data_IF_277760865311
#
_entry.id   IF_277760865311
#
_cell.length_a   1.000
_cell.length_b   1.000
_cell.length_c   1.000
_cell.angle_alpha   90.00
_cell.angle_beta   90.00
_cell.angle_gamma   90.00
#
_symmetry.space_group_name_H-M   'P 1'
#
loop_
_entity.id
_entity.type
_entity.pdbx_description
1 polymer ?
#
# COMPACT_ATOMS: atom_id res chain seq x y z
N UNK A 1 30.06 28.96 -1.30
CA UNK A 1 29.91 29.71 -0.02
C UNK A 1 29.22 28.57 0.68
N UNK A 2 29.76 27.55 1.43
CA UNK A 2 29.05 26.12 2.35
C UNK A 2 28.95 26.94 3.87
N UNK A 3 27.68 26.76 3.96
CA UNK A 3 27.51 27.02 5.60
C UNK A 3 27.39 25.60 5.75
N UNK A 4 28.22 24.86 6.85
CA UNK A 4 27.84 23.57 7.67
C UNK A 4 26.86 24.44 8.66
N UNK A 5 25.50 22.85 8.02
CA UNK A 5 24.87 22.57 9.31
C UNK A 5 25.16 21.83 10.23
N UNK A 6 26.36 22.06 11.31
CA UNK A 6 26.43 21.82 12.35
C UNK A 6 25.50 22.04 13.41
N UNK A 7 23.99 20.67 13.01
CA UNK A 7 23.30 20.78 14.04
C UNK A 7 23.61 20.54 15.48
N UNK A 8 22.92 21.51 16.28
CA UNK A 8 23.16 21.48 17.58
C UNK A 8 23.68 20.43 18.65
N UNK A 9 24.53 20.10 18.16
CA UNK A 9 25.14 19.04 19.69
C UNK A 9 25.05 18.97 20.95
N UNK A 10 25.44 20.31 21.30
CA UNK A 10 25.37 21.04 22.52
C UNK A 10 23.96 21.25 23.03
N UNK A 11 23.10 21.96 21.70
CA UNK A 11 21.80 21.99 22.75
C UNK A 11 21.16 20.93 23.03
N UNK A 12 21.06 19.68 22.60
CA UNK A 12 20.13 18.31 22.84
C UNK A 12 21.50 17.57 23.95
N UNK A 13 22.62 17.77 24.19
CA UNK A 13 23.11 17.61 25.37
C UNK A 13 23.14 18.04 26.53
N UNK A 14 22.56 19.42 26.15
CA UNK A 14 21.93 20.66 27.37
C UNK A 14 20.54 20.18 27.52
N UNK A 15 19.75 19.30 26.91
CA UNK A 15 18.44 19.01 27.09
C UNK A 15 18.54 18.00 27.86
N UNK A 16 18.98 16.98 27.68
CA UNK A 16 19.40 15.56 27.90
C UNK A 16 20.14 15.30 29.44
N UNK A 17 20.90 16.69 29.43
CA UNK A 17 21.33 17.10 30.61
C UNK A 17 20.59 17.95 31.65
N UNK A 18 19.79 18.63 31.53
CA UNK A 18 18.45 19.02 31.78
C UNK A 18 17.50 18.01 32.03
N UNK A 19 17.10 17.27 31.31
CA UNK A 19 16.03 16.37 31.61
C UNK A 19 16.84 15.09 32.64
N UNK A 20 17.98 14.53 32.73
CA UNK A 20 18.43 13.82 33.72
C UNK A 20 18.31 14.72 35.31
N UNK A 21 18.39 15.85 34.95
CA UNK A 21 18.36 16.69 36.39
C UNK A 21 17.42 16.79 37.19
N UNK A 22 16.02 17.23 35.68
CA UNK A 22 14.35 17.26 35.79
C UNK A 22 14.53 15.61 36.65
N UNK A 23 14.68 14.59 36.16
CA UNK A 23 14.28 13.20 36.36
C UNK A 23 15.12 12.66 37.72
N UNK A 24 16.06 12.98 38.16
CA UNK A 24 16.80 13.02 39.50
C UNK A 24 16.22 14.03 40.56
N UNK A 25 16.07 14.92 40.46
CA UNK A 25 15.66 15.77 41.35
C UNK A 25 13.35 15.66 41.47
N UNK A 26 13.19 14.71 40.53
CA UNK A 26 11.67 14.26 40.64
C UNK A 26 12.15 13.25 41.61
N UNK A 27 12.98 12.34 41.15
CA UNK A 27 13.35 10.61 41.71
C UNK A 27 13.74 11.42 43.58
N UNK A 28 14.48 12.54 43.54
CA UNK A 28 14.42 12.82 45.30
C UNK A 28 13.78 13.56 45.80
N UNK A 29 12.78 14.36 45.00
CA UNK A 29 11.06 14.70 45.77
C UNK A 29 10.14 13.95 45.72
N UNK A 30 10.30 13.12 44.89
CA UNK A 30 9.08 11.51 45.24
C UNK A 30 9.65 10.84 46.24
N UNK A 31 11.00 10.61 46.37
CA UNK A 31 11.64 9.77 47.69
C UNK A 31 11.53 10.80 49.02
N UNK A 32 10.55 11.64 49.05
CA UNK A 32 10.40 12.39 50.19
C UNK A 32 9.17 12.56 50.76
N UNK A 33 8.15 12.02 49.57
CA UNK A 33 6.61 11.96 50.04
C UNK A 33 6.55 10.78 51.21
N UNK A 34 5.73 10.59 52.11
CA UNK A 34 5.07 9.63 52.71
C UNK A 34 4.69 8.54 51.64
N UNK A 35 4.81 7.59 52.45
CA UNK A 35 4.30 5.83 51.70
C UNK A 35 3.16 6.08 51.13
N UNK A 36 2.24 6.49 51.65
CA UNK A 36 0.88 6.45 51.96
C UNK A 36 0.55 7.44 50.63
N UNK A 37 0.84 8.62 50.79
CA UNK A 37 0.88 9.94 49.70
C UNK A 37 0.97 9.81 48.64
N UNK A 38 2.19 8.52 47.89
CA UNK A 38 2.83 8.05 47.13
C UNK A 38 1.61 7.13 46.20
N UNK A 39 1.34 5.96 47.65
CA UNK A 39 0.01 5.70 47.06
C UNK A 39 -0.98 5.75 46.93
N UNK A 40 -1.57 7.23 47.57
CA UNK A 40 -2.83 7.56 47.05
C UNK A 40 -2.70 8.27 45.39
N UNK A 41 -1.14 9.34 44.95
CA UNK A 41 -0.98 9.82 43.93
C UNK A 41 -1.16 8.62 42.92
N UNK A 42 -0.31 7.28 43.04
CA UNK A 42 -0.58 6.63 41.82
C UNK A 42 -2.22 5.98 41.51
N UNK A 43 -2.78 5.71 42.62
CA UNK A 43 -4.11 5.27 42.51
C UNK A 43 -5.07 6.28 41.72
N UNK A 44 -4.60 7.86 41.89
CA UNK A 44 -5.12 8.74 41.35
C UNK A 44 -4.85 8.99 39.84
N UNK A 45 -4.08 8.76 39.73
CA UNK A 45 -3.70 9.03 38.38
C UNK A 45 -3.64 8.27 37.39
N UNK A 46 -3.66 6.43 38.03
CA UNK A 46 -4.48 5.01 37.47
C UNK A 46 -5.40 5.45 37.13
N UNK A 47 -6.25 5.71 38.09
CA UNK A 47 -7.98 6.07 37.95
C UNK A 47 -8.49 7.13 36.88
N UNK A 48 -7.70 8.31 36.84
CA UNK A 48 -7.56 9.43 35.93
C UNK A 48 -7.54 9.12 34.77
N UNK A 49 -6.35 8.32 34.36
CA UNK A 49 -6.14 7.46 32.83
C UNK A 49 -6.84 6.27 32.38
N UNK A 50 -7.78 5.73 33.73
CA UNK A 50 -8.92 4.49 33.50
C UNK A 50 -9.82 5.07 33.07
N UNK A 51 -10.70 6.42 33.52
CA UNK A 51 -11.55 7.32 33.28
C UNK A 51 -11.48 7.93 31.63
N UNK A 52 -10.40 8.22 31.64
CA UNK A 52 -10.54 9.14 30.04
C UNK A 52 -10.38 8.22 28.99
N UNK A 53 -9.68 6.82 29.23
CA UNK A 53 -9.62 5.49 28.03
C UNK A 53 -11.69 5.23 28.44
N UNK A 54 -11.99 5.34 29.53
CA UNK A 54 -13.54 4.33 29.67
C UNK A 54 -14.64 5.27 28.62
N UNK A 55 -14.02 6.72 28.86
CA UNK A 55 -15.01 7.75 28.44
C UNK A 55 -14.77 7.49 27.01
N UNK A 56 -13.49 7.13 26.30
CA UNK A 56 -13.17 8.04 25.13
C UNK A 56 -13.97 6.09 24.18
N UNK A 57 -13.91 5.32 25.26
CA UNK A 57 -14.62 3.84 24.49
C UNK A 57 -15.57 3.92 24.83
N UNK A 58 -16.25 4.64 25.42
CA UNK A 58 -18.31 4.67 25.49
C UNK A 58 -18.80 5.82 24.18
N UNK A 59 -17.36 7.01 23.95
CA UNK A 59 -18.32 7.25 22.64
C UNK A 59 -17.99 6.82 21.00
N UNK A 60 -17.06 5.32 21.56
CA UNK A 60 -16.49 4.78 20.54
C UNK A 60 -17.54 3.26 19.77
N UNK A 61 -18.55 3.17 20.51
CA UNK A 61 -19.50 1.98 20.44
C UNK A 61 -18.72 0.92 19.99
N UNK A 62 -17.78 0.46 21.14
CA UNK A 62 -16.86 -1.40 20.76
C UNK A 62 -17.02 -2.07 21.71
N UNK A 63 -16.95 -3.66 21.19
CA UNK A 63 -17.36 -4.68 22.56
C UNK A 63 -15.74 -4.94 23.28
N UNK A 64 -14.96 -4.46 23.32
CA UNK A 64 -13.32 -4.62 23.53
C UNK A 64 -13.03 -4.15 25.29
N UNK A 65 -14.32 -4.48 26.06
CA UNK A 65 -14.06 -3.86 27.26
C UNK A 65 -12.63 -5.29 28.88
N UNK A 66 -13.38 -6.10 28.16
CA UNK A 66 -12.66 -7.19 28.67
C UNK A 66 -10.95 -7.21 28.51
N UNK A 67 -10.26 -7.12 27.51
CA UNK A 67 -8.82 -6.84 27.06
C UNK A 67 -8.37 -5.55 28.03
N UNK A 68 -8.77 -4.42 28.01
CA UNK A 68 -8.33 -3.38 28.59
C UNK A 68 -8.54 -3.20 29.89
N UNK A 69 -9.85 -4.20 30.90
CA UNK A 69 -9.37 -4.53 31.91
C UNK A 69 -7.96 -5.07 32.55
N UNK A 70 -8.38 -6.24 31.37
CA UNK A 70 -7.08 -7.58 32.16
C UNK A 70 -5.80 -6.54 32.00
N UNK A 71 -5.63 -5.85 30.61
CA UNK A 71 -4.19 -4.71 30.83
C UNK A 71 -4.43 -3.69 31.92
N UNK A 72 -5.68 -3.53 31.93
CA UNK A 72 -5.51 -2.45 33.78
C UNK A 72 -5.14 -3.12 35.04
N UNK A 73 -5.39 -4.42 35.00
CA UNK A 73 -5.17 -5.36 36.32
C UNK A 73 -3.55 -5.69 35.90
N UNK A 74 -2.77 -6.42 34.74
CA UNK A 74 -1.36 -6.27 34.91
C UNK A 74 -0.80 -4.76 34.85
N UNK A 75 -1.42 -3.96 34.65
CA UNK A 75 -0.74 -2.72 35.14
C UNK A 75 -0.69 -2.17 36.43
N UNK A 76 -2.00 -2.17 37.08
CA UNK A 76 -2.01 -2.12 38.54
C UNK A 76 -1.18 -2.61 39.45
N UNK A 77 -1.18 -4.37 39.11
CA UNK A 77 -0.06 -5.53 39.61
C UNK A 77 1.26 -5.07 39.25
N UNK A 78 1.76 -4.23 37.98
CA UNK A 78 3.10 -4.10 38.04
C UNK A 78 3.61 -3.03 38.68
N UNK A 79 2.64 -2.11 39.03
CA UNK A 79 2.71 -0.85 39.85
C UNK A 79 2.93 -0.84 41.17
N UNK A 80 1.61 -1.97 41.55
CA UNK A 80 2.03 -2.86 43.26
C UNK A 80 3.21 -3.26 43.51
N UNK A 81 3.91 -4.24 42.40
CA UNK A 81 4.84 -4.83 42.75
C UNK A 81 6.22 -3.57 41.94
N UNK A 82 6.29 -2.71 41.28
CA UNK A 82 7.31 -1.50 41.65
C UNK A 82 7.04 -0.96 42.84
N UNK A 83 5.99 -0.63 43.33
CA UNK A 83 6.19 -0.06 44.86
C UNK A 83 6.61 -1.14 46.11
N UNK A 84 6.32 -2.48 45.63
CA UNK A 84 7.43 -3.10 46.46
C UNK A 84 8.65 -3.55 46.87
N UNK A 85 8.80 -3.27 45.35
CA UNK A 85 10.48 -3.78 45.20
C UNK A 85 11.38 -2.49 44.86
N UNK A 86 11.01 -1.23 45.52
CA UNK A 86 11.62 0.00 45.08
C UNK A 86 11.99 0.36 43.96
N UNK A 87 11.66 -0.34 42.51
CA UNK A 87 11.87 -0.39 41.06
C UNK A 87 12.00 0.47 40.76
N UNK A 88 12.49 1.35 39.51
CA UNK A 88 12.56 2.63 38.71
C UNK A 88 11.14 2.86 38.11
N UNK A 89 10.12 3.56 38.83
CA UNK A 89 8.45 3.78 37.80
C UNK A 89 8.95 4.10 36.05
N UNK A 90 9.67 4.05 36.23
CA UNK A 90 9.95 4.76 34.21
C UNK A 90 9.96 3.66 33.52
N UNK A 91 10.36 2.27 34.28
CA UNK A 91 9.98 1.09 33.42
C UNK A 91 8.49 0.28 33.28
N UNK A 92 8.29 0.61 34.56
CA UNK A 92 6.75 0.29 34.56
C UNK A 92 5.67 1.08 33.46
N UNK A 93 5.85 2.17 33.52
CA UNK A 93 4.72 2.80 32.80
C UNK A 93 5.20 2.86 31.45
N UNK A 94 6.30 2.88 31.13
CA UNK A 94 6.79 2.88 29.23
C UNK A 94 6.32 1.46 29.12
N UNK A 95 6.57 0.78 29.71
CA UNK A 95 5.56 -0.88 29.64
C UNK A 95 4.42 -0.68 29.44
N UNK A 96 3.66 -0.11 30.56
CA UNK A 96 2.01 0.13 30.07
C UNK A 96 1.56 0.95 29.00
N UNK A 97 2.32 1.73 28.87
CA UNK A 97 2.38 2.73 27.36
C UNK A 97 1.95 2.55 25.94
N UNK A 98 3.30 1.68 25.50
CA UNK A 98 3.51 0.62 24.83
C UNK A 98 2.81 -0.67 24.70
N UNK A 99 2.16 -1.45 25.92
CA UNK A 99 1.11 -2.51 25.68
C UNK A 99 -0.50 -1.55 25.40
N UNK A 100 -0.74 -0.38 25.99
CA UNK A 100 -1.77 -0.11 25.62
C UNK A 100 -1.80 0.82 24.52
N UNK A 101 -0.58 1.61 23.89
CA UNK A 101 -0.21 1.81 22.68
C UNK A 101 -0.33 0.58 21.79
N UNK A 102 -0.12 -0.48 21.99
CA UNK A 102 -0.12 -1.73 21.25
C UNK A 102 -1.65 -2.12 20.79
N UNK A 103 -2.55 -2.13 21.88
CA UNK A 103 -3.74 -2.74 21.95
C UNK A 103 -4.77 -1.18 21.28
N UNK A 104 -4.19 -0.03 21.30
CA UNK A 104 -5.00 0.86 20.39
C UNK A 104 -4.14 0.70 18.47
N UNK A 105 -3.40 0.47 18.34
CA UNK A 105 -2.69 -0.17 17.23
C UNK A 105 -3.75 -0.97 16.95
N UNK A 106 -3.38 -2.61 17.82
CA UNK A 106 -4.50 -3.22 17.53
C UNK A 106 -5.87 -3.23 17.13
N UNK A 107 -6.41 -1.73 17.61
CA UNK A 107 -7.87 -1.85 17.41
C UNK A 107 -8.12 -0.35 16.39
N UNK A 108 -6.88 -0.30 15.56
CA UNK A 108 -7.01 0.36 14.29
C UNK A 108 -7.84 -0.84 13.10
N UNK A 109 -7.42 -1.81 13.12
CA UNK A 109 -7.71 -2.66 12.22
C UNK A 109 -9.02 -3.44 12.60
N UNK A 110 -9.86 -3.38 11.79
CA UNK A 110 -10.83 -4.55 12.40
C UNK A 110 -10.75 -5.86 11.75
N UNK A 111 -11.00 -6.71 12.52
CA UNK A 111 -11.47 -8.44 12.17
C UNK A 111 -12.48 -8.29 10.86
N UNK A 112 -11.99 -9.28 9.51
CA UNK A 112 -13.06 -9.52 9.00
C UNK A 112 -14.52 -9.37 9.01
N UNK A 113 -15.09 -8.40 8.54
CA UNK A 113 -16.46 -8.19 8.62
C UNK A 113 -17.85 -9.30 7.78
N UNK A 114 -17.32 -9.20 6.95
CA UNK A 114 -18.25 -9.68 5.47
C UNK A 114 -17.45 -11.37 5.37
N UNK A 115 -18.41 -12.27 4.79
CA UNK A 115 -18.17 -13.32 3.89
C UNK A 115 -17.00 -13.12 2.91
N UNK A 116 -17.23 -12.21 2.41
CA UNK A 116 -16.10 -12.03 0.83
C UNK A 116 -14.71 -11.67 1.86
N UNK A 117 -14.46 -10.62 2.87
CA UNK A 117 -13.14 -10.18 3.21
C UNK A 117 -12.89 -11.71 4.53
N UNK A 118 -13.48 -12.66 4.86
CA UNK A 118 -13.15 -14.00 5.46
C UNK A 118 -12.81 -14.43 4.16
N UNK A 119 -13.15 -14.90 2.78
CA UNK A 119 -12.61 -15.74 2.05
C UNK A 119 -10.99 -15.09 1.61
N UNK A 120 -10.92 -13.95 1.66
CA UNK A 120 -9.58 -13.08 1.48
C UNK A 120 -8.74 -13.62 2.20
N UNK A 121 -9.09 -13.40 3.58
CA UNK A 121 -8.62 -13.89 4.72
C UNK A 121 -7.49 -15.47 5.24
N UNK A 122 -8.57 -16.52 4.62
CA UNK A 122 -8.92 -17.49 4.03
C UNK A 122 -7.26 -17.81 3.06
N UNK A 123 -7.59 -17.12 1.51
CA UNK A 123 -6.64 -17.37 0.39
C UNK A 123 -5.31 -16.68 0.98
N UNK A 124 -5.43 -15.24 1.92
CA UNK A 124 -3.98 -14.78 2.84
C UNK A 124 -3.47 -16.11 3.65
N UNK A 125 -4.19 -16.53 4.89
CA UNK A 125 -3.54 -17.78 5.21
C UNK A 125 -2.72 -18.69 4.48
N UNK A 126 -3.52 -19.31 3.72
CA UNK A 126 -3.26 -20.22 3.11
C UNK A 126 -2.00 -20.22 1.94
N UNK A 127 -1.98 -18.82 1.50
CA UNK A 127 -0.34 -18.39 0.70
C UNK A 127 0.65 -18.69 1.97
N UNK A 128 0.63 -17.92 2.97
CA UNK A 128 1.01 -17.66 4.12
C UNK A 128 1.73 -18.64 4.73
N UNK A 129 0.39 -19.75 4.93
CA UNK A 129 1.20 -21.14 5.64
C UNK A 129 2.42 -21.69 4.69
N UNK A 130 1.62 -21.93 3.60
CA UNK A 130 2.63 -22.08 2.75
C UNK A 130 4.60 -21.66 2.42
N UNK A 131 4.61 -20.56 2.30
CA UNK A 131 5.38 -19.66 2.29
C UNK A 131 6.68 -19.78 3.48
N UNK A 132 5.93 -19.51 4.89
CA UNK A 132 6.53 -20.07 5.95
C UNK A 132 6.52 -21.32 6.05
N UNK A 133 6.34 -22.42 5.63
CA UNK A 133 6.52 -24.09 6.03
C UNK A 133 7.58 -24.31 4.70
N UNK A 134 7.80 -23.57 3.13
CA UNK A 134 8.66 -23.91 2.13
C UNK A 134 9.63 -22.56 1.91
N UNK A 135 9.51 -21.64 2.21
CA UNK A 135 10.07 -20.32 1.67
C UNK A 135 10.71 -19.62 2.72
N UNK A 136 10.09 -19.46 4.17
CA UNK A 136 10.68 -18.38 5.29
C UNK A 136 11.98 -17.79 5.27
N UNK A 137 12.17 -16.54 5.11
CA UNK A 137 12.95 -16.23 4.87
C UNK A 137 13.91 -16.08 3.82
N UNK A 138 13.18 -16.93 2.43
CA UNK A 138 13.90 -16.19 1.29
C UNK A 138 12.62 -15.40 0.37
N UNK A 139 13.08 -14.70 -0.54
CA UNK A 139 12.66 -13.71 -1.21
C UNK A 139 11.15 -14.30 -1.62
N UNK A 140 10.65 -15.27 -2.02
CA UNK A 140 9.20 -15.68 -2.76
C UNK A 140 9.54 -17.02 -2.64
N UNK A 141 8.03 -17.86 -2.77
CA UNK A 141 7.89 -19.32 -3.17
C UNK A 141 7.56 -19.78 -4.36
N UNK A 142 8.16 -20.79 -4.36
CA UNK A 142 7.52 -21.90 -5.78
C UNK A 142 6.48 -22.69 -5.16
N UNK A 143 5.38 -22.57 -5.20
CA UNK A 143 4.36 -23.40 -5.17
C UNK A 143 3.77 -24.48 -5.21
N UNK A 144 4.43 -24.66 -6.85
CA UNK A 144 4.77 -26.17 -7.75
C UNK A 144 5.21 -27.15 -6.58
N UNK A 145 6.90 -26.59 -6.71
CA UNK A 145 7.60 -27.55 -5.90
C UNK A 145 8.08 -27.48 -4.80
N UNK A 146 6.70 -26.72 -3.78
CA UNK A 146 7.20 -26.67 -2.21
C UNK A 146 8.59 -26.42 -2.35
N UNK A 147 9.51 -25.44 -2.53
CA UNK A 147 10.61 -24.30 -2.07
C UNK A 147 11.23 -23.43 -2.41
N UNK A 148 11.38 -22.14 -2.10
CA UNK A 148 11.99 -21.02 -2.36
C UNK A 148 12.50 -20.44 -3.82
N UNK A 149 12.09 -20.15 -4.38
CA UNK A 149 12.41 -19.51 -5.93
C UNK A 149 14.19 -18.71 -5.74
N UNK A 150 14.82 -18.85 -6.61
CA UNK A 150 16.28 -17.90 -6.80
C UNK A 150 15.79 -16.89 -5.88
N UNK A 151 16.65 -16.70 -5.16
CA UNK A 151 16.42 -15.08 -4.18
C UNK A 151 17.19 -14.25 -5.73
N UNK A 152 16.19 -12.91 -5.26
CA UNK A 152 16.21 -11.92 -6.65
C UNK A 152 16.93 -10.66 -5.35
N UNK A 153 16.75 -9.99 -3.96
CA UNK A 153 17.37 -9.47 -3.42
C UNK A 153 18.59 -9.91 -2.11
N UNK A 154 17.67 -11.19 -1.96
CA UNK A 154 18.19 -11.51 -0.48
C UNK A 154 17.37 -10.85 0.78
N UNK A 155 16.46 -10.73 0.86
CA UNK A 155 16.16 -9.56 1.71
C UNK A 155 14.72 -10.05 2.33
N UNK A 156 14.28 -11.49 2.22
CA UNK A 156 13.54 -11.46 2.49
C UNK A 156 11.77 -10.57 2.62
N UNK A 157 11.64 -10.81 0.78
CA UNK A 157 10.81 -9.69 0.12
C UNK A 157 9.20 -10.03 0.56
N UNK A 158 8.87 -11.43 0.20
CA UNK A 158 7.29 -11.88 0.78
C UNK A 158 7.10 -11.30 1.90
N UNK A 159 7.80 -11.84 2.87
CA UNK A 159 8.16 -11.44 4.61
C UNK A 159 7.88 -10.01 5.12
N UNK A 160 8.49 -9.05 4.21
CA UNK A 160 8.68 -7.84 4.26
C UNK A 160 7.21 -6.84 3.84
N UNK A 161 6.82 -7.50 2.53
CA UNK A 161 5.52 -7.06 2.02
C UNK A 161 4.37 -7.20 2.80
N UNK A 162 4.27 -8.56 3.04
CA UNK A 162 3.40 -8.91 3.74
C UNK A 162 2.69 -8.63 5.13
N UNK A 163 3.66 -7.82 6.02
CA UNK A 163 3.92 -7.20 7.82
C UNK A 163 2.54 -6.44 7.19
N UNK A 164 2.25 -5.35 6.74
CA UNK A 164 1.07 -4.53 6.91
C UNK A 164 -0.67 -5.28 6.64
N UNK A 165 -0.62 -6.14 4.94
CA UNK A 165 -1.52 -7.19 5.02
C UNK A 165 -1.88 -7.92 6.26
N UNK A 166 -0.75 -8.41 7.09
CA UNK A 166 -1.35 -8.93 8.26
C UNK A 166 -1.71 -8.12 9.05
N UNK A 167 -1.29 -6.83 9.33
CA UNK A 167 -2.20 -6.34 10.21
C UNK A 167 -3.58 -5.48 9.52
N UNK A 168 -3.13 -5.35 9.04
CA UNK A 168 -5.30 -4.80 8.28
C UNK A 168 -6.11 -5.92 8.24
N UNK A 169 -5.80 -7.28 8.06
CA UNK A 169 -6.26 -8.00 8.17
C UNK A 169 -6.44 -8.74 9.27
N UNK A 170 -5.55 -8.13 10.32
CA UNK A 170 -6.16 -8.15 12.30
C UNK A 170 -5.61 -10.18 12.43
N UNK A 171 -4.61 -10.75 11.43
CA UNK A 171 -3.43 -11.42 11.63
C UNK A 171 -2.43 -11.48 12.63
N UNK A 172 -2.77 -11.26 13.74
CA UNK A 172 -1.47 -10.50 15.35
C UNK A 172 -1.12 -11.61 15.31
N UNK A 173 -0.48 -12.96 15.63
CA UNK A 173 0.24 -14.37 15.43
C UNK A 173 1.06 -14.37 14.34
N UNK A 174 0.27 -14.49 12.88
CA UNK A 174 1.44 -14.39 12.01
C UNK A 174 2.22 -13.17 11.73
N UNK A 175 1.66 -11.85 12.05
CA UNK A 175 2.58 -10.49 12.66
C UNK A 175 3.43 -10.49 13.39
N UNK A 176 3.33 -10.79 14.72
CA UNK A 176 4.33 -11.48 15.65
C UNK A 176 5.21 -12.08 15.24
N UNK A 177 5.41 -13.18 14.61
CA UNK A 177 6.09 -13.72 13.84
C UNK A 177 7.14 -13.59 13.54
N UNK A 178 6.84 -12.59 12.26
CA UNK A 178 7.29 -11.62 11.13
C UNK A 178 8.06 -11.14 11.68
N UNK A 179 7.67 -9.85 13.06
CA UNK A 179 8.27 -8.69 13.72
C UNK A 179 9.30 -9.31 14.71
N UNK A 180 9.15 -10.43 14.78
CA UNK A 180 10.40 -10.85 16.43
C UNK A 180 11.83 -11.43 15.13
N UNK A 181 11.80 -11.36 14.05
CA UNK A 181 12.75 -11.78 12.90
C UNK A 181 13.36 -10.14 12.70
N UNK A 182 12.92 -9.14 12.63
CA UNK A 182 13.41 -7.87 12.45
C UNK A 182 13.82 -6.92 12.90
N UNK A 183 14.14 -7.82 14.33
CA UNK A 183 14.53 -6.59 15.28
C UNK A 183 15.79 -5.74 15.23
N UNK A 184 16.55 -5.91 14.11
CA UNK A 184 17.66 -5.34 13.52
C UNK A 184 17.62 -4.92 11.86
N UNK A 185 16.03 -4.11 11.67
CA UNK A 185 15.88 -3.16 10.04
C UNK A 185 16.89 -2.10 10.52
N UNK A 186 17.60 -1.56 9.60
CA UNK A 186 18.02 -0.26 9.58
C UNK A 186 17.01 0.72 7.75
N UNK A 187 16.24 1.43 7.80
CA UNK A 187 15.81 2.05 6.44
C UNK A 187 16.78 3.00 6.21
N UNK A 188 17.13 2.70 4.97
CA UNK A 188 18.19 3.68 3.93
C UNK A 188 17.71 5.29 3.70
N UNK A 189 17.27 6.10 4.80
CA UNK A 189 16.70 7.15 4.32
C UNK A 189 17.32 7.78 3.19
N UNK A 190 18.79 7.59 2.72
CA UNK A 190 19.51 8.52 1.59
C UNK A 190 19.11 8.28 -0.01
N UNK A 191 18.27 6.67 0.08
CA UNK A 191 17.24 6.32 -1.01
C UNK A 191 15.87 7.25 -1.46
N UNK A 192 15.59 7.42 -0.20
CA UNK A 192 14.13 8.56 -1.00
C UNK A 192 14.56 10.14 -1.25
N UNK A 193 15.63 10.35 -0.57
CA UNK A 193 16.49 11.81 -0.97
C UNK A 193 16.74 12.02 -2.28
N UNK A 194 17.30 10.58 -2.59
CA UNK A 194 18.01 10.31 -4.27
C UNK A 194 16.99 10.12 -5.03
N UNK A 195 15.95 9.42 -5.12
CA UNK A 195 14.78 9.04 -5.38
C UNK A 195 13.88 10.42 -6.18
N UNK A 196 13.42 11.71 -5.08
CA UNK A 196 13.23 12.93 -5.27
C UNK A 196 14.06 13.90 -6.08
N UNK A 197 15.23 13.63 -5.82
CA UNK A 197 16.25 14.82 -6.79
C UNK A 197 16.09 13.75 -8.20
N UNK A 198 15.86 12.97 -8.60
CA UNK A 198 15.57 12.42 -9.85
C UNK A 198 14.04 13.29 -10.59
N UNK A 199 13.13 13.17 -9.62
CA UNK A 199 11.79 13.45 -9.51
C UNK A 199 11.93 15.00 -10.14
N UNK A 200 12.94 15.81 -9.00
CA UNK A 200 13.19 17.11 -9.53
C UNK A 200 13.68 17.73 -10.74
N UNK A 201 15.04 16.75 -10.99
CA UNK A 201 15.76 17.16 -12.65
C UNK A 201 14.72 16.55 -13.70
N UNK A 202 13.51 15.91 -13.41
CA UNK A 202 12.85 15.44 -14.40
C UNK A 202 11.94 16.85 -14.92
N UNK A 203 10.96 17.29 -13.72
CA UNK A 203 10.14 18.33 -13.99
C UNK A 203 10.83 19.36 -15.05
N UNK A 204 12.47 19.56 -13.93
CA UNK A 204 13.25 20.79 -15.25
C UNK A 204 13.19 20.30 -16.50
N UNK A 205 13.21 19.29 -17.06
CA UNK A 205 13.30 18.30 -18.54
C UNK A 205 12.55 19.23 -19.36
N UNK A 206 12.63 20.15 -20.30
CA UNK A 206 11.45 20.07 -21.62
C UNK A 206 10.82 19.10 -22.69
N UNK A 207 12.00 18.06 -22.28
CA UNK A 207 11.09 17.06 -23.19
C UNK A 207 9.88 16.93 -22.97
N UNK A 208 9.49 16.76 -21.26
CA UNK A 208 7.72 15.70 -20.94
C UNK A 208 7.59 17.35 -21.64
N UNK A 209 7.88 18.32 -21.73
CA UNK A 209 6.68 19.59 -22.39
C UNK A 209 6.23 19.11 -23.81
N UNK A 210 7.68 18.35 -24.13
CA UNK A 210 7.07 18.20 -25.79
C UNK A 210 5.99 17.26 -26.18
N UNK A 211 5.71 16.33 -25.47
CA UNK A 211 4.41 15.39 -25.25
C UNK A 211 3.48 16.14 -23.89
N UNK A 212 3.17 17.20 -23.86
CA UNK A 212 2.51 17.60 -23.19
C UNK A 212 2.37 16.95 -21.80
N UNK A 213 3.75 17.23 -21.11
CA UNK A 213 3.73 16.47 -19.74
C UNK A 213 3.82 14.87 -19.33
N UNK A 214 3.83 14.32 -20.57
CA UNK A 214 4.43 13.14 -20.56
C UNK A 214 5.74 13.24 -20.94
N UNK A 215 6.73 11.91 -20.48
CA UNK A 215 7.57 11.53 -20.08
C UNK A 215 8.33 10.38 -21.17
N UNK A 216 9.78 10.21 -21.76
CA UNK A 216 10.62 8.83 -22.30
C UNK A 216 10.48 8.53 -21.04
N UNK A 217 10.45 6.74 -21.64
CA UNK A 217 10.75 5.80 -20.40
C UNK A 217 12.08 5.69 -19.90
N UNK A 218 13.01 6.34 -20.41
CA UNK A 218 15.17 6.53 -20.29
C UNK A 218 15.46 7.23 -20.22
N UNK A 219 16.30 7.97 -18.76
CA UNK A 219 17.34 8.84 -18.48
C UNK A 219 18.63 8.11 -18.61
N UNK A 220 19.36 9.28 -19.40
CA UNK A 220 20.90 8.67 -19.02
C UNK A 220 21.63 9.16 -17.45
N UNK A 221 21.71 8.29 -17.55
CA UNK A 221 22.68 8.60 -15.67
C UNK A 221 24.02 9.38 -15.81
N UNK A 222 24.72 9.70 -16.51
CA UNK A 222 25.74 10.39 -16.63
C UNK A 222 25.18 12.18 -16.70
N UNK A 223 24.24 12.30 -17.98
CA UNK A 223 23.93 13.31 -17.99
C UNK A 223 22.84 14.09 -17.85
N UNK A 224 22.20 13.10 -16.98
CA UNK A 224 20.69 13.08 -16.33
C UNK A 224 19.39 13.95 -17.75
N UNK A 225 19.91 13.19 -18.15
CA UNK A 225 18.40 13.97 -19.51
C UNK A 225 18.28 12.92 -19.87
N UNK A 226 16.83 12.84 -20.79
CA UNK A 226 15.96 11.86 -21.78
C UNK A 226 16.62 11.38 -22.88
N UNK A 227 16.67 9.91 -22.80
CA UNK A 227 17.26 9.44 -24.07
C UNK A 227 16.26 9.75 -25.60
N UNK A 228 16.73 10.70 -26.74
CA UNK A 228 16.02 11.35 -27.74
C UNK A 228 15.21 9.99 -28.16
N UNK A 229 13.92 10.49 -28.73
CA UNK A 229 13.08 9.68 -29.65
C UNK A 229 12.69 8.54 -28.66
N UNK A 230 12.24 8.42 -27.38
CA UNK A 230 11.97 7.20 -26.64
C UNK A 230 10.35 7.11 -26.83
N UNK A 231 9.52 5.57 -26.41
CA UNK A 231 8.44 5.56 -26.55
C UNK A 231 7.86 6.08 -25.03
N UNK A 232 6.63 6.60 -25.22
CA UNK A 232 5.86 7.96 -24.21
C UNK A 232 4.76 6.28 -23.57
N UNK A 233 4.56 5.97 -22.69
CA UNK A 233 3.66 5.06 -21.97
C UNK A 233 3.59 5.16 -20.83
N UNK A 234 2.19 4.79 -20.76
CA UNK A 234 1.85 4.74 -18.97
C UNK A 234 1.77 3.58 -18.15
N UNK A 235 2.65 2.37 -19.04
CA UNK A 235 3.06 0.80 -18.49
C UNK A 235 4.33 1.24 -17.70
N UNK A 236 5.08 -0.48 -18.34
CA UNK A 236 6.08 -0.84 -17.57
C UNK A 236 7.35 0.58 -17.59
N UNK A 237 7.56 0.97 -16.75
CA UNK A 237 9.06 2.19 -16.52
C UNK A 237 8.49 3.46 -16.56
N UNK A 238 7.35 3.49 -16.45
CA UNK A 238 6.82 4.98 -16.42
C UNK A 238 5.71 5.33 -15.85
N UNK A 239 4.69 4.55 -15.78
CA UNK A 239 3.56 4.18 -14.67
C UNK A 239 3.65 4.99 -13.43
N UNK A 240 4.39 4.54 -12.37
CA UNK A 240 4.79 4.84 -11.19
C UNK A 240 5.51 6.53 -10.91
N UNK A 241 6.07 6.80 -12.18
CA UNK A 241 6.70 8.33 -12.22
C UNK A 241 4.92 9.08 -11.90
N UNK A 242 3.95 8.88 -13.24
CA UNK A 242 3.13 10.08 -12.67
C UNK A 242 1.96 9.35 -11.36
N UNK A 243 2.53 8.38 -10.97
CA UNK A 243 1.30 7.74 -9.47
C UNK A 243 1.80 8.71 -8.72
N UNK A 244 3.25 8.96 -8.77
CA UNK A 244 4.26 9.31 -7.24
C UNK A 244 4.04 10.94 -7.26
N UNK A 245 3.67 11.47 -8.66
CA UNK A 245 3.41 12.84 -8.62
C UNK A 245 2.23 13.69 -8.13
N UNK A 246 0.96 12.39 -7.77
CA UNK A 246 -0.08 12.62 -7.14
C UNK A 246 0.23 12.30 -5.96
N UNK A 247 0.53 11.28 -5.82
CA UNK A 247 1.02 10.96 -3.93
C UNK A 247 1.72 11.55 -3.54
N UNK A 248 2.70 11.73 -3.79
CA UNK A 248 4.03 12.73 -3.18
C UNK A 248 2.95 13.71 -2.72
N UNK A 249 2.63 14.53 -3.76
CA UNK A 249 1.87 15.80 -3.28
C UNK A 249 0.68 15.86 -2.46
N UNK A 250 -0.20 14.73 -2.17
CA UNK A 250 -0.97 14.33 -1.00
C UNK A 250 -0.19 14.08 0.33
N UNK A 251 0.99 13.11 0.20
CA UNK A 251 1.80 12.78 0.98
C UNK A 251 2.08 14.17 1.67
N UNK A 252 3.33 15.06 1.14
CA UNK A 252 3.21 16.33 1.75
C UNK A 252 2.45 17.31 2.47
N UNK A 253 0.97 17.05 2.41
CA UNK A 253 -0.46 17.63 2.80
C UNK A 253 -0.21 18.59 1.37
N UNK A 254 -0.18 18.40 0.28
CA UNK A 254 -0.47 19.45 -0.47
C UNK A 254 0.09 20.98 -0.77
N UNK A 255 1.46 20.64 -0.18
CA UNK A 255 2.18 21.68 -0.19
C UNK A 255 3.28 21.33 -1.36
N UNK A 256 3.63 20.87 -1.99
CA UNK A 256 4.98 20.78 -3.14
C UNK A 256 3.87 20.47 -4.17
N UNK A 257 3.80 22.05 -4.69
CA UNK A 257 2.79 22.54 -5.47
C UNK A 257 3.44 21.86 -7.39
N UNK A 258 4.85 21.67 -7.60
CA UNK A 258 4.81 21.79 -8.88
C UNK A 258 4.90 20.13 -9.46
N UNK A 259 4.54 19.03 -8.56
CA UNK A 259 4.24 17.51 -8.56
C UNK A 259 2.69 17.29 -9.33
N UNK A 260 1.96 18.26 -8.30
CA UNK A 260 0.56 18.94 -8.57
C UNK A 260 0.13 19.08 -10.42
N UNK A 261 1.35 20.13 -10.34
CA UNK A 261 1.05 20.64 -12.06
C UNK A 261 1.38 19.58 -13.07
N UNK A 262 2.63 18.78 -12.78
CA UNK A 262 2.71 18.23 -13.66
C UNK A 262 1.81 16.98 -13.35
N UNK A 263 1.24 16.77 -12.70
CA UNK A 263 0.17 15.76 -12.77
C UNK A 263 -0.85 16.16 -13.50
N UNK A 264 -1.70 16.77 -12.96
CA UNK A 264 -2.57 17.58 -14.15
C UNK A 264 -2.11 17.82 -15.72
N UNK A 265 -0.76 18.31 -16.03
CA UNK A 265 -0.39 18.51 -17.48
C UNK A 265 -0.03 17.23 -17.81
N UNK A 266 0.09 15.94 -17.28
CA UNK A 266 0.31 14.78 -17.90
C UNK A 266 -0.66 14.10 -18.13
N UNK A 267 -1.73 14.51 -17.53
CA UNK A 267 -3.67 13.34 -17.24
C UNK A 267 -4.16 14.64 -18.70
N UNK A 268 -3.81 15.51 -18.41
CA UNK A 268 -4.00 16.28 -19.61
C UNK A 268 -3.58 15.50 -21.84
N UNK A 269 -2.04 15.41 -21.15
CA UNK A 269 -0.83 14.53 -22.20
C UNK A 269 -1.73 12.88 -22.59
N UNK A 270 -1.83 12.29 -21.47
CA UNK A 270 -3.18 10.95 -21.47
C UNK A 270 -4.22 11.45 -22.25
N UNK A 271 -5.19 12.10 -21.71
CA UNK A 271 -5.95 12.44 -22.54
C UNK A 271 -6.17 13.00 -23.94
N UNK A 272 -5.16 13.57 -24.68
CA UNK A 272 -5.05 14.25 -25.65
C UNK A 272 -4.02 13.03 -26.57
N UNK A 273 -3.40 12.33 -25.95
CA UNK A 273 -2.26 11.85 -26.94
C UNK A 273 -2.66 10.01 -26.90
N UNK A 274 -2.89 9.49 -25.85
CA UNK A 274 -3.12 8.02 -25.30
C UNK A 274 -4.00 7.28 -25.22
N UNK A 275 -5.29 8.21 -25.20
CA UNK A 275 -6.64 7.98 -24.99
C UNK A 275 -7.27 7.93 -26.08
N UNK A 276 -7.43 6.39 -26.31
CA UNK A 276 -8.68 5.97 -27.54
C UNK A 276 -9.94 5.36 -27.35
N UNK A 277 -10.68 5.10 -28.17
CA UNK A 277 -11.60 4.07 -28.35
C UNK A 277 -11.60 2.79 -28.96
N UNK A 278 -11.74 1.73 -28.96
CA UNK A 278 -11.84 0.69 -29.95
C UNK A 278 -13.06 0.66 -30.38
N UNK A 279 -12.96 0.17 -31.48
CA UNK A 279 -13.68 0.19 -32.72
C UNK A 279 -15.34 -0.47 -32.26
N UNK A 280 -15.29 -1.38 -31.62
CA UNK A 280 -17.33 -2.22 -31.46
C UNK A 280 -17.87 -1.54 -30.21
N UNK A 281 -16.88 -2.29 -29.25
CA UNK A 281 -18.13 -1.23 -27.72
C UNK A 281 -17.46 -0.03 -27.44
N UNK A 282 -16.44 0.43 -28.29
CA UNK A 282 -15.76 1.89 -27.90
C UNK A 282 -15.55 1.81 -26.30
N UNK A 283 -14.97 0.96 -26.22
CA UNK A 283 -13.83 1.02 -24.77
C UNK A 283 -12.44 2.22 -24.52
N UNK A 284 -12.71 2.65 -23.58
CA UNK A 284 -11.83 3.54 -23.60
C UNK A 284 -10.41 2.92 -23.35
N UNK A 285 -9.40 3.44 -23.78
CA UNK A 285 -8.18 2.62 -23.41
C UNK A 285 -6.86 3.66 -23.25
N UNK A 286 -6.09 3.30 -23.06
CA UNK A 286 -4.66 4.27 -22.94
C UNK A 286 -3.22 3.27 -24.12
N UNK A 287 -3.11 3.74 -24.90
CA UNK A 287 -2.32 3.61 -25.60
C UNK A 287 -0.96 3.65 -25.64
N UNK A 288 0.19 3.64 -26.33
CA UNK A 288 1.69 3.96 -26.52
C UNK A 288 1.63 4.89 -27.44
N UNK A 289 2.69 5.96 -27.55
CA UNK A 289 3.37 6.25 -28.78
C UNK A 289 4.69 5.31 -28.62
N UNK A 290 4.98 5.01 -29.95
CA UNK A 290 5.96 4.45 -30.04
C UNK A 290 7.51 5.31 -30.96
N UNK A 291 8.54 5.59 -30.56
CA UNK A 291 9.83 6.49 -31.12
C UNK A 291 9.73 7.17 -32.38
N UNK A 292 8.92 6.69 -33.11
CA UNK A 292 8.29 7.79 -34.03
C UNK A 292 7.07 8.31 -34.07
N UNK A 293 6.45 8.42 -32.76
CA UNK A 293 5.12 8.78 -32.61
C UNK A 293 4.06 8.52 -33.23
N UNK A 294 4.39 7.72 -33.71
CA UNK A 294 3.04 6.86 -34.49
C UNK A 294 1.95 6.36 -32.79
N UNK A 295 0.62 5.66 -32.80
CA UNK A 295 0.30 5.05 -32.15
C UNK A 295 0.29 4.13 -32.10
N UNK A 296 0.27 3.33 -31.07
CA UNK A 296 0.45 2.14 -30.69
C UNK A 296 -1.26 1.48 -29.73
N UNK A 297 -2.23 0.74 -30.27
CA UNK A 297 -2.71 0.23 -29.30
C UNK A 297 -3.15 -0.88 -28.89
N UNK A 298 -1.54 -0.74 -27.52
CA UNK A 298 -0.94 -1.98 -27.16
C UNK A 298 -1.18 -1.06 -25.47
N UNK A 299 -1.89 -2.01 -24.59
CA UNK A 299 -2.39 -1.60 -22.78
C UNK A 299 -1.64 -2.58 -22.66
N UNK A 300 -0.21 -2.41 -21.13
CA UNK A 300 -0.19 -3.02 -19.63
C UNK A 300 -1.77 -3.39 -19.74
N UNK A 301 -1.43 -4.44 -18.50
CA UNK A 301 -2.24 -4.57 -17.42
C UNK A 301 -1.77 -3.79 -15.75
N UNK A 302 -0.09 -3.15 -16.16
CA UNK A 302 -0.08 -2.36 -15.49
C UNK A 302 -0.65 -0.85 -15.71
N UNK A 303 -0.66 -0.30 -16.53
CA UNK A 303 -1.84 0.67 -16.98
C UNK A 303 -3.37 1.13 -16.28
N UNK A 304 -3.32 -0.17 -15.99
CA UNK A 304 -4.99 -0.22 -14.90
C UNK A 304 -5.10 0.46 -13.60
N UNK A 305 -4.08 0.93 -12.99
CA UNK A 305 -3.50 1.60 -11.71
C UNK A 305 -4.06 3.12 -12.06
N UNK A 306 -4.16 3.57 -13.39
CA UNK A 306 -4.81 5.07 -13.57
C UNK A 306 -6.41 5.11 -13.21
N UNK A 307 -6.91 4.43 -13.84
CA UNK A 307 -8.36 4.74 -13.14
C UNK A 307 -8.46 5.13 -11.48
N UNK A 308 -7.85 4.57 -10.66
CA UNK A 308 -7.39 3.97 -9.26
C UNK A 308 -6.85 5.53 -8.98
N UNK A 309 -5.43 6.05 -9.63
CA UNK A 309 -5.12 7.47 -9.58
C UNK A 309 -6.10 8.94 -9.36
N UNK A 310 -7.20 8.49 -10.64
CA UNK A 310 -8.06 9.51 -11.50
C UNK A 310 -9.05 9.65 -10.18
N UNK A 311 -9.22 8.63 -9.61
CA UNK A 311 -10.41 8.83 -8.90
C UNK A 311 -9.62 9.67 -7.75
N UNK A 312 -8.61 8.89 -7.08
CA UNK A 312 -8.13 9.33 -5.94
C UNK A 312 -7.94 11.01 -6.42
N UNK A 313 -7.32 11.53 -7.43
CA UNK A 313 -6.95 12.78 -7.40
C UNK A 313 -8.33 14.10 -7.74
N UNK A 314 -9.54 13.11 -8.03
CA UNK A 314 -10.86 13.29 -7.61
C UNK A 314 -10.94 14.21 -6.34
N UNK A 315 -11.15 12.70 -5.25
CA UNK A 315 -11.37 12.61 -4.02
C UNK A 315 -10.88 13.85 -3.22
N UNK A 316 -9.47 14.72 -3.95
CA UNK A 316 -8.43 15.32 -2.86
C UNK A 316 -9.10 16.80 -4.14
N UNK A 317 -10.06 16.91 -4.76
CA UNK A 317 -10.61 18.17 -5.03
C UNK A 317 -9.76 18.73 -6.41
N UNK A 318 -9.56 17.69 -6.92
CA UNK A 318 -8.90 17.97 -8.86
C UNK A 318 -9.81 17.81 -9.37
N UNK A 319 -9.30 18.01 -10.45
CA UNK A 319 -10.58 18.15 -11.52
C UNK A 319 -11.96 16.69 -11.58
N UNK A 320 -12.99 17.43 -11.44
CA UNK A 320 -14.54 16.17 -11.63
C UNK A 320 -14.24 15.01 -12.78
N UNK A 321 -13.74 16.09 -14.19
CA UNK A 321 -13.87 15.14 -15.53
C UNK A 321 -13.17 14.31 -15.36
N UNK A 322 -11.87 14.10 -14.31
CA UNK A 322 -11.09 12.70 -14.46
C UNK A 322 -12.19 11.52 -14.12
N UNK A 323 -13.14 12.05 -13.27
CA UNK A 323 -13.69 10.55 -12.37
C UNK A 323 -14.52 9.80 -13.72
N UNK A 324 -15.15 10.38 -14.87
CA UNK A 324 -15.70 9.95 -15.87
C UNK A 324 -14.77 8.85 -16.95
N UNK A 325 -13.74 9.77 -17.06
CA UNK A 325 -11.97 8.73 -17.81
C UNK A 325 -11.65 8.03 -16.89
N UNK A 326 -11.63 8.38 -15.33
CA UNK A 326 -11.42 6.84 -14.56
C UNK A 326 -12.07 5.53 -14.35
N UNK A 327 -13.76 5.50 -14.66
CA UNK A 327 -14.80 4.55 -14.54
C UNK A 327 -14.71 3.82 -15.92
N UNK A 328 -14.80 5.04 -17.63
CA UNK A 328 -14.07 4.43 -18.41
C UNK A 328 -12.95 3.38 -19.09
N UNK A 329 -12.35 3.38 -17.96
CA UNK A 329 -10.86 3.08 -18.42
C UNK A 329 -11.05 2.06 -17.09
N UNK A 330 -11.15 1.91 -16.26
CA UNK A 330 -11.87 0.89 -15.43
C UNK A 330 -12.68 -0.43 -15.76
N UNK A 331 -13.52 0.05 -16.57
CA UNK A 331 -14.90 -0.93 -16.92
C UNK A 331 -13.53 -1.55 -18.14
N UNK A 332 -13.11 -1.24 -19.11
CA UNK A 332 -11.65 -1.67 -20.02
C UNK A 332 -11.12 -2.65 -19.53
N UNK A 333 -10.39 -1.84 -17.64
CA UNK A 333 -9.28 -2.68 -16.89
C UNK A 333 -10.44 -4.05 -16.97
N UNK A 334 -11.76 -4.06 -16.57
CA UNK A 334 -12.68 -5.49 -16.38
C UNK A 334 -12.52 -6.39 -17.41
N UNK A 335 -13.07 -5.79 -18.93
CA UNK A 335 -12.56 -6.44 -19.95
C UNK A 335 -11.47 -7.56 -20.14
N UNK A 336 -9.93 -7.07 -19.52
CA UNK A 336 -9.31 -7.77 -19.38
C UNK A 336 -9.19 -9.10 -19.00
N UNK A 337 -10.02 -9.36 -17.96
CA UNK A 337 -10.73 -10.60 -17.27
C UNK A 337 -11.46 -11.22 -17.86
N UNK A 338 -12.76 -10.62 -18.63
CA UNK A 338 -14.03 -11.06 -18.95
C UNK A 338 -13.69 -11.45 -20.80
N UNK A 339 -12.81 -10.80 -21.14
CA UNK A 339 -12.52 -11.45 -22.27
C UNK A 339 -11.66 -12.71 -22.79
N UNK A 340 -11.46 -13.30 -21.54
CA UNK A 340 -10.57 -15.03 -21.64
C UNK A 340 -11.22 -15.72 -20.75
N UNK A 341 -11.33 -17.07 -21.34
CA UNK A 341 -12.13 -18.25 -21.00
C UNK A 341 -11.69 -18.28 -19.06
N UNK A 342 -10.69 -17.62 -18.74
CA UNK A 342 -9.89 -18.18 -16.71
C UNK A 342 -10.64 -16.57 -15.94
N UNK A 343 -10.85 -15.49 -16.65
CA UNK A 343 -10.92 -15.00 -15.83
C UNK A 343 -10.07 -14.16 -14.93
N UNK A 344 -8.53 -14.20 -15.58
CA UNK A 344 -7.64 -13.68 -15.11
C UNK A 344 -7.29 -12.63 -15.64
N UNK A 345 -6.47 -11.18 -15.60
CA UNK A 345 -5.77 -10.41 -16.61
C UNK A 345 -4.52 -11.09 -17.05
N UNK A 346 -4.54 -10.78 -18.66
CA UNK A 346 -3.16 -11.08 -18.97
C UNK A 346 -2.39 -9.85 -18.93
N UNK A 347 -0.62 -9.56 -19.06
CA UNK A 347 0.12 -8.92 -18.90
C UNK A 347 0.06 -7.83 -19.41
N UNK A 348 -0.52 -8.09 -20.81
CA UNK A 348 -0.93 -7.13 -22.16
C UNK A 348 -1.75 -7.04 -23.35
N UNK A 349 -2.83 -6.55 -23.39
CA UNK A 349 -3.54 -6.71 -24.31
C UNK A 349 -3.74 -5.58 -25.69
N UNK A 350 -4.35 -5.35 -26.36
CA UNK A 350 -4.56 -4.86 -27.98
C UNK A 350 -5.78 -4.78 -28.17
N UNK A 351 -5.73 -3.47 -28.46
CA UNK A 351 -7.07 -2.92 -29.13
C UNK A 351 -7.60 -2.64 -30.44
N UNK A 352 -8.15 -3.30 -31.50
CA UNK A 352 -9.31 -2.95 -32.17
C UNK A 352 -9.44 -1.39 -32.74
N UNK A 353 -8.65 -0.51 -33.21
CA UNK A 353 -9.20 0.80 -33.48
C UNK A 353 -9.39 0.99 -35.43
N UNK A 354 -9.34 -0.01 -35.74
CA UNK A 354 -9.51 0.16 -37.36
C UNK A 354 -10.61 -1.22 -38.22
N UNK A 355 -10.11 -2.30 -37.68
CA UNK A 355 -11.41 -3.05 -37.88
C UNK A 355 -12.62 -3.29 -37.62
N UNK A 356 -13.72 -3.08 -38.97
CA UNK A 356 -15.35 -3.58 -38.23
C UNK A 356 -15.28 -4.85 -38.43
N UNK A 357 -14.83 -5.45 -39.06
CA UNK A 357 -15.13 -7.10 -39.04
C UNK A 357 -14.73 -7.93 -37.97
N UNK A 358 -13.68 -7.33 -37.49
CA UNK A 358 -13.47 -8.21 -36.12
C UNK A 358 -14.76 -7.65 -34.81
N UNK A 359 -15.38 -8.61 -34.52
CA UNK A 359 -16.21 -8.66 -33.45
C UNK A 359 -15.52 -8.62 -31.65
N UNK A 360 -14.51 -8.74 -31.38
CA UNK A 360 -13.82 -8.23 -30.38
C UNK A 360 -13.09 -6.92 -30.38
N UNK A 361 -13.03 -6.23 -29.70
CA UNK A 361 -12.71 -5.48 -28.88
C UNK A 361 -10.95 -5.29 -28.54
N UNK A 362 -10.91 -6.44 -27.66
CA UNK A 362 -9.47 -7.16 -27.10
C UNK A 362 -8.90 -8.14 -27.85
N UNK A 363 -8.04 -7.88 -28.34
CA UNK A 363 -6.95 -9.01 -28.62
C UNK A 363 -5.37 -9.26 -27.35
N UNK A 364 -5.51 -10.64 -26.91
CA UNK A 364 -4.72 -11.17 -26.40
C UNK A 364 -3.67 -12.03 -27.15
N UNK A 365 -1.94 -11.54 -27.40
CA UNK A 365 -1.20 -12.26 -27.93
C UNK A 365 -0.66 -13.51 -27.10
N UNK A 366 -0.49 -14.46 -27.53
CA UNK A 366 0.40 -15.58 -27.22
C UNK A 366 1.08 -15.45 -26.11
N UNK A 367 1.98 -14.89 -26.31
CA UNK A 367 3.30 -14.49 -25.46
C UNK A 367 2.99 -13.15 -24.73
N UNK A 368 2.38 -12.73 -24.58
CA UNK A 368 1.57 -11.87 -23.26
C UNK A 368 0.49 -12.31 -22.61
N UNK A 369 0.23 -13.30 -22.67
CA UNK A 369 -1.05 -14.06 -22.22
C UNK A 369 -0.88 -14.44 -21.16
N UNK A 370 0.06 -14.38 -19.79
CA UNK A 370 0.27 -14.96 -18.82
C UNK A 370 -0.50 -14.02 -17.99
N UNK A 371 -0.44 -14.25 -16.45
CA UNK A 371 -1.26 -13.51 -15.58
C UNK A 371 -0.01 -13.68 -14.57
N UNK A 372 0.06 -12.65 -14.16
CA UNK A 372 1.37 -12.62 -12.60
C UNK A 372 0.17 -12.58 -11.51
N UNK A 373 -1.40 -12.40 -11.51
CA UNK A 373 -2.10 -11.77 -10.59
C UNK A 373 -1.75 -10.57 -9.82
N UNK A 374 -1.32 -9.88 -10.49
CA UNK A 374 -1.16 -8.56 -10.89
C UNK A 374 -2.26 -7.85 -9.99
N UNK A 375 -2.01 -6.04 -9.39
CA UNK A 375 -2.99 -6.04 -8.50
C UNK A 375 -3.88 -4.84 -9.27
N UNK A 376 -3.47 -4.19 -10.01
CA UNK A 376 -3.92 -2.68 -10.42
C UNK A 376 -5.12 -2.65 -10.88
N UNK A 377 -5.79 -3.33 -11.51
CA UNK A 377 -7.44 -3.57 -12.13
C UNK A 377 -8.01 -3.11 -10.54
N UNK A 378 -7.40 -3.89 -9.57
CA UNK A 378 -8.15 -4.30 -8.11
C UNK A 378 -7.95 -3.15 -7.37
N UNK A 379 -6.95 -2.68 -6.94
CA UNK A 379 -6.23 -1.26 -6.69
C UNK A 379 -7.03 -0.15 -7.26
N UNK A 380 -7.32 0.19 -8.55
CA UNK A 380 -8.22 0.62 -9.15
C UNK A 380 -9.91 0.76 -8.85
N UNK A 381 -10.22 -0.64 -8.37
CA UNK A 381 -11.60 -0.80 -8.21
C UNK A 381 -11.83 -0.34 -6.67
N UNK A 382 -10.64 -0.61 -5.74
CA UNK A 382 -11.05 0.26 -4.51
C UNK A 382 -11.25 1.59 -4.10
N UNK A 383 -10.19 1.76 -4.74
CA UNK A 383 -10.28 3.22 -4.98
C UNK A 383 -12.25 4.11 -5.47
N UNK A 384 -12.33 3.25 -6.76
CA UNK A 384 -13.32 3.37 -6.91
C UNK A 384 -14.88 3.23 -6.52
N UNK A 385 -14.35 2.28 -5.76
CA UNK A 385 -16.00 1.67 -4.32
C UNK A 385 -15.57 3.04 -3.47
N UNK A 386 -14.69 2.98 -3.05
CA UNK A 386 -14.38 3.96 -1.82
C UNK A 386 -14.88 5.94 -2.37
N UNK A 387 -15.04 6.18 -3.44
CA UNK A 387 -15.36 7.78 -3.83
C UNK A 387 -16.71 7.36 -4.37
N UNK A 388 -17.50 6.74 -4.75
CA UNK A 388 -18.55 6.29 -5.88
C UNK A 388 -19.25 5.41 -4.83
N UNK A 389 -19.22 4.65 -4.16
CA UNK A 389 -19.80 3.49 -3.75
C UNK A 389 -20.43 2.53 -4.02
N UNK A 390 -20.37 2.62 -5.94
CA UNK A 390 -20.81 1.62 -6.42
C UNK A 390 -20.39 0.49 -6.62
N UNK A 391 -21.42 -0.58 -6.09
CA UNK A 391 -21.25 -2.11 -5.89
C UNK A 391 -20.78 -2.60 -6.73
N UNK A 392 -20.39 -2.40 -7.91
CA UNK A 392 -20.26 -3.24 -8.95
C UNK A 392 -18.50 -3.28 -9.23
N UNK A 393 -17.73 -2.39 -8.18
CA UNK A 393 -16.58 -2.57 -8.29
C UNK A 393 -16.05 -4.02 -6.78
N UNK A 394 -17.06 -4.19 -6.24
CA UNK A 394 -16.67 -5.10 -5.81
C UNK A 394 -16.88 -6.65 -5.91
N UNK A 395 -18.45 -6.50 -6.83
CA UNK A 395 -18.57 -7.35 -8.01
C UNK A 395 -17.48 -7.74 -8.57
N UNK A 396 -16.82 -7.32 -9.32
CA UNK A 396 -15.97 -7.27 -10.67
C UNK A 396 -14.73 -7.89 -9.69
N UNK A 397 -14.43 -7.24 -8.19
CA UNK A 397 -13.28 -7.96 -7.59
C UNK A 397 -13.86 -9.53 -7.03
N UNK A 398 -14.57 -9.50 -6.88
CA UNK A 398 -15.57 -11.42 -6.23
C UNK A 398 -15.29 -12.06 -7.23
N UNK A 399 -15.54 -11.95 -8.57
CA UNK A 399 -15.59 -12.57 -9.76
C UNK A 399 -13.85 -12.60 -9.82
N UNK A 400 -12.78 -12.07 -10.14
CA UNK A 400 -11.56 -11.90 -9.97
C UNK A 400 -10.84 -13.07 -8.67
N UNK A 401 -11.51 -12.67 -7.82
CA UNK A 401 -10.88 -13.32 -6.89
C UNK A 401 -11.82 -14.69 -6.79
N UNK A 402 -12.68 -15.24 -7.08
CA UNK A 402 -12.76 -16.44 -7.57
C UNK A 402 -12.05 -17.27 -8.35
N UNK A 403 -11.91 -16.19 -9.72
CA UNK A 403 -11.37 -16.75 -10.78
C UNK A 403 -9.81 -17.39 -10.23
N UNK A 404 -8.92 -16.32 -9.07
CA UNK A 404 -8.22 -16.65 -8.60
C UNK A 404 -7.51 -18.02 -8.08
N UNK A 405 -8.94 -18.25 -7.06
CA UNK A 405 -9.24 -19.48 -6.23
C UNK A 405 -9.36 -20.54 -6.98
N UNK A 406 -9.98 -20.66 -8.30
CA UNK A 406 -10.21 -21.44 -9.29
C UNK A 406 -9.02 -22.19 -9.88
N UNK A 407 -8.35 -20.87 -10.54
CA UNK A 407 -7.38 -21.57 -11.67
C UNK A 407 -5.59 -21.13 -11.41
N UNK A 408 -5.07 -20.53 -9.78
CA UNK A 408 -4.20 -20.16 -9.73
C UNK A 408 -3.95 -20.67 -8.66
N UNK A 409 -4.99 -21.10 -7.32
CA UNK A 409 -4.51 -21.71 -6.10
C UNK A 409 -3.71 -23.26 -6.43
N UNK A 410 -2.97 -23.43 -5.61
CA UNK A 410 -2.62 -24.60 -5.19
C UNK A 410 -2.12 -25.43 -4.26
N UNK A 411 -1.72 -26.53 -4.13
CA UNK A 411 -1.60 -27.13 -2.47
C UNK A 411 -1.21 -26.38 -1.45
N UNK A 412 0.17 -25.56 -1.90
CA UNK A 412 1.05 -24.94 -1.26
C UNK A 412 1.03 -23.86 -1.71
N UNK A 413 0.04 -22.73 -1.96
CA UNK A 413 -0.48 -21.27 -2.01
C UNK A 413 -0.60 -21.27 -3.14
N UNK A 414 -0.31 -19.58 -4.20
CA UNK A 414 -0.82 -19.46 -5.18
C UNK A 414 0.28 -19.52 -6.51
N UNK A 415 -0.23 -19.64 -7.73
CA UNK A 415 0.80 -19.59 -8.45
C UNK A 415 0.06 -18.35 -9.81
N UNK A 416 1.62 -17.60 -10.65
CA UNK A 416 1.49 -16.67 -11.70
C UNK A 416 1.14 -17.94 -13.14
N UNK A 417 0.27 -17.59 -13.76
CA UNK A 417 -0.23 -18.26 -15.16
C UNK A 417 0.53 -18.42 -16.36
N UNK A 418 0.47 -19.33 -17.01
CA UNK A 418 1.60 -19.27 -18.22
C UNK A 418 0.86 -18.53 -19.11
N UNK A 419 -0.99 -18.92 -19.02
CA UNK A 419 -1.88 -18.35 -20.24
C UNK A 419 -3.18 -18.16 -19.91
N UNK A 420 -3.88 -16.93 -20.07
CA UNK A 420 -5.28 -17.29 -19.82
C UNK A 420 -6.11 -17.27 -20.70
N UNK A 421 -5.39 -17.85 -21.61
CA UNK A 421 -6.35 -18.10 -23.10
C UNK A 421 -6.28 -19.77 -22.72
N UNK A 422 -6.23 -20.68 -22.19
CA UNK A 422 -6.03 -21.63 -22.07
C UNK A 422 -6.74 -22.65 -20.36
N UNK A 423 -8.26 -22.71 -20.77
CA UNK A 423 -8.58 -23.24 -19.61
C UNK A 423 -8.49 -23.90 -18.56
N UNK A 424 -7.50 -24.94 -18.46
CA UNK A 424 -6.56 -25.58 -17.69
C UNK A 424 -4.54 -25.32 -17.94
N UNK A 425 -4.62 -23.83 -17.62
CA UNK A 425 -3.53 -23.31 -17.20
C UNK A 425 -2.10 -23.95 -16.78
N UNK A 426 -0.84 -24.00 -17.23
CA UNK A 426 -0.15 -24.38 -16.32
C UNK A 426 0.38 -23.47 -15.15
N UNK A 427 0.82 -23.93 -13.79
CA UNK A 427 1.07 -22.61 -12.97
C UNK A 427 2.92 -22.55 -13.60
N UNK A 428 3.07 -21.15 -13.61
CA UNK A 428 4.64 -20.92 -13.58
C UNK A 428 5.06 -21.08 -11.75
N UNK A 429 6.45 -21.48 -11.55
CA UNK A 429 6.75 -22.18 -10.12
C UNK A 429 7.30 -20.68 -9.81
N UNK A 430 6.34 -20.17 -9.13
CA UNK A 430 6.56 -18.58 -8.34
C UNK A 430 4.88 -17.68 -7.72
N UNK A 431 5.32 -17.59 -6.66
CA UNK A 431 4.44 -16.56 -6.09
C UNK A 431 5.32 -15.54 -5.89
N UNK A 432 4.57 -14.30 -6.81
CA UNK A 432 5.24 -12.83 -5.98
C UNK A 432 4.83 -12.45 -5.22
N UNK A 433 6.01 -11.22 -4.41
CA UNK A 433 5.19 -10.82 -3.04
C UNK A 433 3.86 -10.34 -3.02
N UNK A 434 4.04 -9.30 -4.27
CA UNK A 434 2.89 -8.19 -4.37
C UNK A 434 1.73 -8.68 -4.20
N UNK A 435 1.58 -10.47 -4.71
CA UNK A 435 -0.23 -10.81 -4.24
C UNK A 435 -0.39 -11.04 -2.61
N UNK A 436 0.89 -11.35 -2.05
CA UNK A 436 0.15 -10.95 -0.51
C UNK A 436 0.13 -9.31 0.00
N UNK A 437 0.90 -8.96 -0.63
CA UNK A 437 1.34 -7.22 -0.69
C UNK A 437 -0.15 -6.33 -1.36
N UNK A 438 -0.56 -6.71 -2.51
CA UNK A 438 -1.17 -5.90 -3.15
C UNK A 438 -2.25 -6.59 -3.41
N UNK A 439 -2.53 -7.88 -4.04
CA UNK A 439 -3.40 -8.40 -4.43
C UNK A 439 -4.97 -8.64 -3.33
N UNK A 440 -4.43 -9.38 -2.10
CA UNK A 440 -5.43 -9.72 -1.50
C UNK A 440 -5.40 -8.93 -0.66
N UNK A 441 -4.86 -7.73 -0.05
CA UNK A 441 -4.91 -6.12 0.39
C UNK A 441 -5.88 -5.80 -0.26
N UNK A 442 -5.87 -5.21 -1.30
CA UNK A 442 -6.67 -4.39 -1.97
C UNK A 442 -8.37 -5.13 -1.78
N UNK A 443 -7.96 -6.62 -2.52
CA UNK A 443 -9.48 -7.30 -2.36
C UNK A 443 -10.27 -7.15 -1.23
N UNK A 444 -9.45 -7.08 0.31
CA UNK A 444 -9.82 -7.40 1.46
C UNK A 444 -10.24 -5.86 2.01
N UNK A 445 -9.71 -4.55 1.52
CA UNK A 445 -10.06 -3.35 1.56
C UNK A 445 -11.21 -2.86 0.53
N UNK A 446 -11.62 -3.33 -0.57
CA UNK A 446 -12.75 -3.54 -1.63
C UNK A 446 -14.10 -4.17 -0.95
N UNK A 447 -13.43 -4.87 -0.02
CA UNK A 447 -15.02 -5.79 0.41
C UNK A 447 -15.02 -5.44 2.06
N UNK A 448 -14.50 -4.39 2.34
CA UNK A 448 -14.81 -3.49 3.64
C UNK A 448 -15.87 -2.14 3.26
N UNK A 449 -17.22 -2.77 3.48
CA UNK A 449 -18.21 -2.35 3.20
C UNK A 449 -18.45 -0.67 4.40
N UNK A 450 -17.71 -1.07 5.43
CA UNK A 450 -17.97 0.41 6.29
C UNK A 450 -16.87 1.48 5.93
N UNK A 451 -15.92 1.26 5.03
CA UNK A 451 -15.08 2.01 4.64
C UNK A 451 -14.08 3.33 6.18
N UNK A 452 -13.83 2.56 6.80
CA UNK A 452 -13.26 3.56 7.69
C UNK A 452 -12.39 2.43 7.94
N UNK A 453 -11.65 1.69 7.63
CA UNK A 453 -10.25 1.63 7.56
C UNK A 453 -9.35 2.20 6.17
N UNK A 454 -8.06 2.96 7.03
CA UNK A 454 -7.16 3.84 6.34
C UNK A 454 -7.74 4.51 5.38
N UNK A 455 -8.49 5.46 6.09
CA UNK A 455 -9.18 6.57 5.21
C UNK A 455 -8.55 7.07 4.24
N UNK A 456 -9.19 7.47 3.12
CA UNK A 456 -7.96 8.19 1.88
C UNK A 456 -7.71 9.40 2.25
N UNK A 457 -7.88 10.12 3.31
CA UNK A 457 -8.29 11.73 3.71
C UNK A 457 -6.88 11.40 4.84
N UNK A 458 -6.11 10.44 5.51
CA UNK A 458 -5.29 10.03 6.46
C UNK A 458 -4.19 9.26 6.16
N UNK A 459 -4.37 8.51 4.70
CA UNK A 459 -3.34 7.81 4.20
C UNK A 459 -3.70 7.41 2.75
N UNK A 460 -1.97 7.48 2.09
CA UNK A 460 -2.02 7.55 0.91
C UNK A 460 -0.61 5.91 0.71
N UNK A 461 -1.48 4.83 -0.25
CA UNK A 461 -0.77 3.86 -0.23
C UNK A 461 0.59 4.27 -1.44
N UNK A 462 1.52 3.89 -1.23
CA UNK A 462 2.83 3.51 -2.15
C UNK A 462 2.35 2.61 -3.42
N UNK A 463 3.56 2.82 -4.41
CA UNK A 463 3.13 1.68 -5.49
C UNK A 463 2.89 0.24 -5.16
N UNK A 464 3.25 0.11 -3.89
CA UNK A 464 3.39 -1.45 -3.77
C UNK A 464 2.18 -1.89 -2.01
N UNK A 465 1.42 -1.21 -2.63
CA UNK A 465 0.20 -1.09 -1.84
C UNK A 465 0.19 -0.70 -0.29
N UNK A 466 1.32 -0.12 0.12
CA UNK A 466 1.69 0.27 1.68
C UNK A 466 0.99 1.48 1.89
N UNK A 467 0.20 1.49 2.91
CA UNK A 467 -0.26 2.98 3.46
C UNK A 467 1.18 3.68 4.14
N UNK A 468 0.95 5.03 4.06
CA UNK A 468 1.88 5.86 4.13
C UNK A 468 0.81 7.22 5.03
N UNK A 469 1.22 7.52 5.82
CA UNK A 469 0.42 8.92 6.70
C UNK A 469 0.49 10.54 6.11
N UNK A 470 -0.49 10.61 5.96
CA UNK A 470 -0.53 12.04 4.86
C UNK A 470 -0.03 13.23 6.10
N UNK A 471 1.00 13.54 5.62
CA UNK A 471 1.64 14.97 6.73
C UNK A 471 1.32 15.94 7.29
N UNK A 472 0.79 16.28 8.62
CA UNK A 472 -0.61 16.98 9.08
C UNK A 472 0.54 18.59 9.32
N UNK A 473 0.69 19.56 8.66
CA UNK A 473 1.49 20.64 8.56
C UNK A 473 0.66 21.87 9.85
#
# INVERSE_FOLDING_TARGET
MHAPLIIDIDENLGNIQKQRRLKTAFSRNWRRIPRIVRFLLIIIGIFSTCSAALLYLRRVKTDGHDEIFNVNIICINNAITAVHLNASFYQTTTTCQNMMYSILQYKLFSRPSNERQRAVVNAFRHAWDAYKRYAFGSDMLDPVNAKPTKEWFGLQLTLVDSLDTMLIMGLNEEFTAVRNQFSTFSADVDRFLAAFKVSTNIHNQQQCKKYAGLCPMFINVDTGKFVKEGRITLGARTDSYYEYLLKQWLQTGKTINWLKDDFLKSMSGVTKLLLRRSKSRKLAFVGELLQNSSFSPKMDHLVCFLPGLLALAVHHGLNQMLLETAKSVATTCYEFYTANPLGLGPEIAYFNVNDLSSKSDIEIKQADSHSLLRPEAIESWFYLYRITKDPIYQDWGWQVFQAIEKHAKQVNGYCSVQSVLVEEPKCIEKMESFFLAETLKYLYLLFDDDNSTLTLDEYVFNTEGHPLPIYQY
#
